data_IF_352912427094
#
_entry.id   IF_352912427094
#
_cell.length_a   1.000
_cell.length_b   1.000
_cell.length_c   1.000
_cell.angle_alpha   90.00
_cell.angle_beta   90.00
_cell.angle_gamma   90.00
#
_symmetry.space_group_name_H-M   'P 1'
#
loop_
_entity.id
_entity.type
_entity.pdbx_description
1 polymer ?
#
# COMPACT_ATOMS: atom_id res chain seq x y z
N UNK A 1 12.97 -5.87 3.15
CA UNK A 1 11.37 -5.47 1.87
C UNK A 1 10.60 -5.26 3.21
N UNK A 2 10.00 -4.05 2.31
CA UNK A 2 9.54 -3.03 3.05
C UNK A 2 7.27 -3.64 2.56
N UNK A 3 7.77 -3.72 1.47
CA UNK A 3 5.85 -4.18 0.86
C UNK A 3 5.87 -5.52 0.06
N UNK A 4 5.41 -6.37 0.22
CA UNK A 4 4.71 -7.59 0.15
C UNK A 4 3.31 -7.47 -1.12
N UNK A 5 3.94 -7.74 -2.10
CA UNK A 5 2.73 -7.53 -3.37
C UNK A 5 1.65 -8.84 -4.22
N UNK A 6 0.25 -8.78 -4.27
CA UNK A 6 0.46 -10.10 -5.03
C UNK A 6 -0.69 -9.73 -5.93
N UNK A 7 -0.47 -9.94 -7.03
CA UNK A 7 -1.40 -9.48 -8.48
C UNK A 7 -2.45 -10.78 -8.48
N UNK A 8 -3.85 -10.83 -8.16
CA UNK A 8 -4.82 -11.62 -8.84
C UNK A 8 -5.99 -10.83 -9.06
N UNK A 9 -6.92 -11.38 -10.39
CA UNK A 9 -8.09 -11.01 -10.45
C UNK A 9 -7.87 -9.25 -11.75
N UNK A 10 -6.94 -9.17 -11.85
CA UNK A 10 -6.41 -7.74 -11.57
C UNK A 10 -6.48 -6.71 -10.87
N UNK A 11 -6.66 -7.28 -9.22
CA UNK A 11 -6.33 -6.63 -8.35
C UNK A 11 -4.72 -6.40 -7.46
N UNK A 12 -3.93 -5.69 -7.58
CA UNK A 12 -3.09 -5.13 -7.13
C UNK A 12 -3.12 -5.13 -5.21
N UNK A 13 -2.44 -6.58 -4.68
CA UNK A 13 -2.98 -6.05 -3.13
C UNK A 13 -1.82 -5.97 -2.86
N UNK A 14 -1.50 -4.57 -1.51
CA UNK A 14 -0.17 -4.41 -1.04
C UNK A 14 -0.13 -4.33 -0.06
N UNK A 15 0.74 -4.90 1.02
CA UNK A 15 1.36 -5.19 2.06
C UNK A 15 2.10 -4.28 3.04
N UNK A 16 2.38 -3.08 3.72
CA UNK A 16 3.08 -2.96 4.56
C UNK A 16 3.80 -3.74 5.62
N UNK A 17 4.42 -4.24 5.38
CA UNK A 17 5.19 -5.34 6.44
C UNK A 17 5.01 -4.83 7.96
N UNK A 18 5.22 -3.54 7.87
CA UNK A 18 5.80 -2.54 9.29
C UNK A 18 5.61 -1.68 8.96
N UNK A 19 5.57 -0.76 9.92
CA UNK A 19 4.65 0.71 9.80
C UNK A 19 5.88 1.18 9.55
N UNK A 20 6.21 2.60 8.75
CA UNK A 20 7.35 3.32 8.14
C UNK A 20 7.59 4.62 8.96
N UNK A 21 9.19 4.63 8.65
CA UNK A 21 9.30 6.16 9.42
C UNK A 21 10.00 6.58 8.32
N UNK A 22 10.60 7.82 8.46
CA UNK A 22 11.18 8.79 7.99
C UNK A 22 12.22 8.32 6.41
N UNK A 23 12.97 7.15 7.05
CA UNK A 23 14.02 6.49 5.90
C UNK A 23 13.55 5.96 5.46
N UNK A 24 12.58 5.35 5.58
CA UNK A 24 12.15 4.21 4.47
C UNK A 24 10.58 4.73 3.73
N UNK A 25 10.37 5.84 4.23
CA UNK A 25 9.12 6.37 2.99
C UNK A 25 9.51 6.96 1.88
N UNK A 26 10.18 7.08 1.51
CA UNK A 26 10.75 7.21 -0.10
C UNK A 26 11.07 6.04 -0.63
N UNK A 27 11.20 5.24 -0.31
CA UNK A 27 11.67 3.81 -0.86
C UNK A 27 10.24 2.88 -0.92
N UNK A 28 9.43 3.09 0.20
CA UNK A 28 8.05 2.71 0.07
C UNK A 28 7.46 2.91 -1.15
N UNK A 29 7.71 4.48 -1.10
CA UNK A 29 6.72 4.90 -1.95
C UNK A 29 7.04 4.64 -3.38
N UNK A 30 8.39 4.71 -3.45
CA UNK A 30 8.93 4.26 -5.08
C UNK A 30 8.34 2.74 -5.21
N UNK A 31 8.90 2.12 -4.01
CA UNK A 31 8.31 0.70 -4.72
C UNK A 31 6.80 0.50 -5.35
N UNK A 32 5.61 1.54 -4.97
CA UNK A 32 4.19 1.47 -4.66
C UNK A 32 4.07 1.78 -6.56
N UNK A 33 5.00 2.74 -6.60
CA UNK A 33 4.80 3.38 -7.93
C UNK A 33 5.47 2.14 -9.05
N UNK A 34 6.45 2.28 -8.83
CA UNK A 34 6.94 0.79 -9.34
C UNK A 34 5.76 -0.22 -9.72
N UNK A 35 5.35 -0.66 -8.77
CA UNK A 35 4.29 -1.83 -8.85
C UNK A 35 3.39 -1.36 -9.63
N UNK A 36 2.79 -0.02 -9.59
CA UNK A 36 1.07 0.37 -10.47
C UNK A 36 1.40 0.35 -11.57
N UNK A 37 2.77 1.13 -12.34
CA UNK A 37 3.47 1.12 -13.60
C UNK A 37 3.77 -0.32 -13.80
N UNK A 38 3.96 -0.89 -13.74
CA UNK A 38 4.33 -2.51 -13.84
C UNK A 38 3.19 -3.13 -14.38
N UNK A 39 2.09 -3.10 -12.89
CA UNK A 39 1.35 -3.85 -13.53
C UNK A 39 -0.52 -3.05 -14.24
N UNK A 40 -0.59 -2.05 -14.01
CA UNK A 40 -1.71 -1.43 -14.43
C UNK A 40 -2.85 -2.10 -13.41
N UNK A 41 -3.29 -1.82 -12.49
CA UNK A 41 -4.37 -3.08 -12.18
C UNK A 41 -5.93 -1.99 -11.70
N UNK A 42 -6.85 -2.69 -12.08
CA UNK A 42 -8.15 -1.71 -11.91
C UNK A 42 -8.23 -1.89 -10.76
N UNK A 43 -7.95 -2.37 -9.97
CA UNK A 43 -7.99 -1.74 -8.12
C UNK A 43 -6.78 -2.39 -7.14
N UNK A 44 -6.59 -1.14 -5.99
CA UNK A 44 -5.46 -1.27 -5.46
C UNK A 44 -5.91 -1.56 -4.07
N UNK A 45 -5.49 -2.66 -3.49
CA UNK A 45 -6.11 -3.17 -2.04
C UNK A 45 -4.72 -2.99 -1.15
N UNK A 46 -4.90 -1.89 -0.46
CA UNK A 46 -3.50 -1.88 0.59
C UNK A 46 -3.62 -1.93 1.83
N UNK A 47 -2.76 -2.77 2.47
CA UNK A 47 -3.29 -3.39 3.71
C UNK A 47 -2.20 -2.61 4.77
N UNK A 48 -2.23 -2.31 6.16
CA UNK A 48 -1.17 -1.53 6.96
C UNK A 48 -1.46 -2.64 7.98
N UNK A 49 -0.32 -2.37 8.45
CA UNK A 49 0.45 -3.41 9.57
C UNK A 49 0.23 -2.96 10.63
N UNK A 50 -0.50 -1.54 10.98
CA UNK A 50 -0.92 -1.42 12.39
C UNK A 50 -2.21 -0.44 12.22
N UNK A 51 -3.32 -0.39 13.91
CA UNK A 51 -4.54 0.26 13.46
C UNK A 51 -4.28 2.49 13.48
N UNK A 52 -2.71 2.43 13.99
CA UNK A 52 -2.30 3.76 14.09
C UNK A 52 -0.97 3.64 13.34
N UNK A 53 -1.01 3.92 12.17
CA UNK A 53 0.15 4.15 11.61
C UNK A 53 0.60 5.44 11.90
N UNK A 54 1.60 5.55 11.41
CA UNK A 54 3.09 6.49 10.99
C UNK A 54 2.91 7.50 10.58
N UNK A 55 2.78 8.65 10.91
CA UNK A 55 3.20 9.99 9.57
C UNK A 55 3.71 9.74 8.85
N UNK A 56 4.60 8.42 8.79
CA UNK A 56 5.33 8.33 7.15
C UNK A 56 4.56 7.41 6.36
N UNK A 57 4.23 6.48 7.43
CA UNK A 57 3.30 5.91 6.63
C UNK A 57 2.05 6.68 6.17
N UNK A 58 1.44 7.14 6.78
CA UNK A 58 0.23 8.20 5.89
C UNK A 58 1.01 8.83 4.87
N UNK A 59 1.87 9.13 5.30
CA UNK A 59 2.31 10.38 3.64
C UNK A 59 2.58 9.83 2.61
N UNK A 60 3.26 8.01 3.10
CA UNK A 60 3.10 7.20 1.97
C UNK A 60 1.98 6.70 1.29
N UNK A 61 1.07 6.80 1.82
CA UNK A 61 -0.24 5.91 1.73
C UNK A 61 -1.24 7.16 0.87
N UNK A 62 -0.95 8.91 1.27
CA UNK A 62 -1.26 10.12 0.65
C UNK A 62 -0.16 9.81 -1.31
N UNK A 63 0.56 9.51 -1.23
CA UNK A 63 1.75 9.79 -2.26
C UNK A 63 0.69 8.73 -3.25
N UNK A 64 0.44 7.57 -2.52
CA UNK A 64 0.17 5.96 -3.36
C UNK A 64 -1.72 6.67 -3.85
N UNK A 65 -2.58 7.08 -2.75
CA UNK A 65 -3.52 7.81 -3.00
C UNK A 65 -3.39 8.50 -4.49
N UNK A 66 -2.97 9.53 -4.60
CA UNK A 66 -2.24 10.90 -5.16
C UNK A 66 -2.22 9.57 -7.07
N UNK A 67 -1.21 8.82 -6.69
CA UNK A 67 -0.85 8.71 -8.18
C UNK A 67 -2.03 7.33 -8.43
N UNK A 68 -2.96 6.80 -7.65
CA UNK A 68 -3.71 5.93 -8.26
C UNK A 68 -4.99 6.87 -8.99
N UNK A 69 -5.29 8.22 -8.10
CA UNK A 69 -5.89 9.26 -8.65
C UNK A 69 -5.65 9.26 -10.20
N UNK A 70 -4.45 9.58 -10.63
CA UNK A 70 -4.06 10.28 -11.81
C UNK A 70 -4.17 9.20 -12.45
N UNK A 71 -3.63 7.69 -12.33
CA UNK A 71 -3.90 6.50 -13.26
C UNK A 71 -5.16 6.64 -13.59
N UNK A 72 -6.46 6.70 -13.13
CA UNK A 72 -7.68 6.42 -12.53
C UNK A 72 -8.14 5.17 -12.23
N UNK A 73 -7.25 4.77 -11.15
CA UNK A 73 -7.59 3.59 -10.70
C UNK A 73 -7.74 3.22 -8.84
N UNK A 74 -9.23 3.25 -8.45
CA UNK A 74 -9.15 3.05 -7.21
C UNK A 74 -8.66 2.47 -6.37
N UNK A 75 -8.51 2.98 -5.07
CA UNK A 75 -7.87 2.18 -4.22
C UNK A 75 -8.24 2.21 -2.53
N UNK A 76 -8.21 1.32 -1.83
CA UNK A 76 -9.04 0.87 -0.80
C UNK A 76 -7.59 0.57 0.19
N UNK A 77 -7.84 0.76 1.06
CA UNK A 77 -6.95 0.32 2.02
C UNK A 77 -7.50 -0.04 3.55
N UNK A 78 -7.19 -1.20 4.01
CA UNK A 78 -7.87 -2.39 4.80
C UNK A 78 -6.40 -2.08 6.38
N UNK A 79 -6.98 -2.69 7.36
CA UNK A 79 -6.02 -2.00 8.15
C UNK A 79 -5.77 -3.78 8.53
N UNK A 80 -4.88 -4.14 9.43
CA UNK A 80 -3.91 -5.18 10.07
C UNK A 80 -5.28 -6.48 9.77
N UNK A 81 -5.00 -7.47 9.34
CA UNK A 81 -5.98 -8.70 9.38
C UNK A 81 -6.00 -9.27 10.78
N UNK A 82 -7.73 -9.02 10.85
CA UNK A 82 -8.42 -9.40 12.34
C UNK A 82 -7.66 -10.95 13.31
N UNK A 83 -7.16 -10.60 14.79
CA UNK A 83 -6.82 -11.55 15.05
C UNK A 83 -8.24 -12.54 15.48
N UNK A 84 -8.31 -13.85 14.93
CA UNK A 84 -9.39 -14.71 15.44
C UNK A 84 -8.67 -15.45 16.09
N UNK A 85 -8.98 -15.48 17.79
CA UNK A 85 -9.00 -15.88 18.68
C UNK A 85 -9.55 -17.57 18.25
N UNK A 86 -9.30 -18.03 19.57
CA UNK A 86 -9.96 -19.37 19.84
C UNK A 86 -11.30 -19.17 20.05
#
# INVERSE_FOLDING_TARGET
MLIRHLVEDGVLHLALLRDLDVSSRAAAALQIETLLLAHRPRLVRMQLPTTEPSPASLSALARARRMCEGLGIPLTVVGPAPVVGP
#
